data_IF_906273487302
#
_entry.id   IF_906273487302
#
_cell.length_a   1.000
_cell.length_b   1.000
_cell.length_c   1.000
_cell.angle_alpha   90.00
_cell.angle_beta   90.00
_cell.angle_gamma   90.00
#
_symmetry.space_group_name_H-M   'P 1'
#
loop_
_entity.id
_entity.type
_entity.pdbx_description
1 polymer ?
#
# COMPACT_ATOMS: atom_id res chain seq x y z
N UNK A 1 -8.93 18.58 -1.40
CA UNK A 1 -10.47 18.50 -2.70
C UNK A 1 -9.32 18.64 -4.15
N UNK A 2 -9.05 17.99 -4.42
CA UNK A 2 -8.24 18.76 -5.78
C UNK A 2 -8.45 17.07 -6.88
N UNK A 3 -9.55 17.78 -7.32
CA UNK A 3 -10.51 17.50 -8.96
C UNK A 3 -9.57 16.54 -9.52
N UNK A 4 -9.78 15.22 -10.25
CA UNK A 4 -9.56 14.44 -11.60
C UNK A 4 -10.37 14.91 -11.84
N UNK A 5 -10.13 16.30 -13.07
CA UNK A 5 -10.92 16.47 -14.06
C UNK A 5 -10.89 15.29 -15.22
N UNK A 6 -11.99 15.08 -15.49
CA UNK A 6 -12.43 14.00 -16.71
C UNK A 6 -11.34 13.71 -17.55
N UNK A 7 -11.08 12.34 -17.92
CA UNK A 7 -10.87 11.70 -18.99
C UNK A 7 -12.17 11.71 -19.72
N UNK A 8 -12.23 12.88 -20.72
CA UNK A 8 -13.70 12.95 -22.28
C UNK A 8 -12.52 13.29 -23.54
N UNK A 9 -11.51 12.53 -24.03
CA UNK A 9 -10.75 13.09 -24.82
C UNK A 9 -11.63 12.51 -25.94
N UNK A 10 -13.18 13.08 -26.79
CA UNK A 10 -13.36 12.57 -27.92
C UNK A 10 -12.34 13.01 -28.82
N UNK A 11 -11.90 12.21 -29.67
CA UNK A 11 -11.08 12.27 -30.51
C UNK A 11 -11.49 12.50 -31.72
N UNK A 12 -11.98 14.02 -32.53
CA UNK A 12 -12.11 14.43 -33.42
C UNK A 12 -10.99 14.41 -33.95
N UNK A 13 -10.57 13.50 -35.19
CA UNK A 13 -9.88 13.35 -36.12
C UNK A 13 -10.07 14.49 -37.41
N UNK A 14 -9.17 15.24 -37.87
CA UNK A 14 -9.36 15.89 -38.95
C UNK A 14 -8.49 15.14 -39.71
N UNK A 15 -9.18 14.13 -40.60
CA UNK A 15 -8.28 14.16 -41.79
C UNK A 15 -8.14 15.27 -42.68
N UNK A 16 -6.95 15.71 -42.66
CA UNK A 16 -6.24 16.28 -43.62
C UNK A 16 -4.68 15.86 -44.24
N UNK A 17 -3.97 15.06 -44.90
CA UNK A 17 -2.74 14.90 -45.89
C UNK A 17 -2.55 16.07 -46.62
N UNK A 18 -1.61 16.90 -46.77
CA UNK A 18 -1.12 18.10 -47.34
C UNK A 18 0.32 17.50 -47.18
N UNK A 19 1.19 17.28 -48.36
CA UNK A 19 2.26 17.55 -48.75
C UNK A 19 2.17 18.79 -49.75
N UNK A 20 3.18 19.92 -49.23
CA UNK A 20 3.50 20.84 -50.01
C UNK A 20 4.82 20.65 -50.54
N UNK A 21 5.02 20.21 -51.78
CA UNK A 21 6.10 20.20 -52.44
C UNK A 21 6.75 21.73 -52.93
N UNK A 22 8.37 21.55 -52.03
CA UNK A 22 8.95 22.63 -52.49
C UNK A 22 10.53 22.40 -52.28
N UNK A 23 11.29 21.99 -53.16
CA UNK A 23 12.94 21.83 -53.53
C UNK A 23 13.38 23.44 -54.05
N UNK A 24 14.50 23.73 -53.79
CA UNK A 24 16.16 22.61 -52.76
C UNK A 24 16.77 23.26 -51.83
N UNK A 25 16.75 22.48 -51.24
CA UNK A 25 18.04 22.97 -49.76
C UNK A 25 17.24 23.37 -48.29
N UNK A 26 17.50 22.28 -47.83
CA UNK A 26 16.94 22.37 -46.36
C UNK A 26 15.50 21.30 -46.02
N UNK A 27 16.38 19.65 -46.12
CA UNK A 27 15.60 18.80 -45.31
C UNK A 27 15.27 19.17 -43.49
N UNK A 28 14.44 19.95 -43.42
CA UNK A 28 14.28 19.52 -41.52
C UNK A 28 12.95 19.08 -41.66
N UNK A 29 13.72 17.85 -41.07
CA UNK A 29 12.44 17.19 -40.22
C UNK A 29 11.76 17.41 -38.94
N UNK A 30 10.76 17.81 -39.52
CA UNK A 30 9.76 18.40 -38.17
C UNK A 30 9.03 16.83 -38.08
N UNK A 31 10.02 15.93 -37.14
CA UNK A 31 9.76 14.87 -36.89
C UNK A 31 9.00 15.18 -35.40
N UNK A 32 7.81 14.85 -34.80
CA UNK A 32 7.36 14.18 -33.58
C UNK A 32 7.42 14.92 -32.24
N UNK A 33 7.17 16.29 -32.28
CA UNK A 33 7.32 16.82 -30.62
C UNK A 33 6.07 16.32 -30.21
N UNK A 34 4.90 16.16 -30.61
CA UNK A 34 3.78 15.45 -30.01
C UNK A 34 3.86 14.18 -29.43
N UNK A 35 4.67 13.46 -30.03
CA UNK A 35 4.37 11.82 -29.74
C UNK A 35 5.18 11.21 -28.01
N UNK A 36 5.78 12.78 -28.20
CA UNK A 36 7.04 12.31 -26.91
C UNK A 36 5.75 12.87 -25.65
N UNK A 37 5.08 13.76 -25.72
CA UNK A 37 4.61 14.39 -24.66
C UNK A 37 2.66 13.56 -24.38
N UNK A 38 2.42 12.68 -25.30
CA UNK A 38 1.42 12.46 -25.35
C UNK A 38 2.01 10.74 -24.35
N UNK A 39 2.95 10.41 -24.45
CA UNK A 39 4.02 9.36 -23.78
C UNK A 39 4.72 9.37 -22.83
N UNK A 40 4.57 10.95 -21.95
CA UNK A 40 4.90 11.08 -20.99
C UNK A 40 3.59 11.32 -20.12
N UNK A 41 2.57 11.65 -20.86
CA UNK A 41 1.32 11.93 -20.13
C UNK A 41 0.61 10.30 -19.66
N UNK A 42 0.64 9.69 -20.44
CA UNK A 42 0.06 8.41 -20.49
C UNK A 42 1.16 7.63 -18.86
N UNK A 43 2.45 7.74 -19.00
CA UNK A 43 3.16 7.38 -17.96
C UNK A 43 2.64 7.58 -16.57
N UNK A 44 2.20 9.22 -16.56
CA UNK A 44 1.64 9.66 -15.43
C UNK A 44 0.45 9.42 -15.00
N UNK A 45 -0.61 9.49 -15.86
CA UNK A 45 -1.84 8.77 -15.86
C UNK A 45 -1.96 7.08 -15.29
N UNK A 46 -0.87 6.73 -15.33
CA UNK A 46 -1.02 4.95 -15.06
C UNK A 46 -0.35 5.37 -13.62
N UNK A 47 0.66 6.21 -12.86
CA UNK A 47 0.84 6.78 -11.77
C UNK A 47 -0.20 6.80 -10.33
N UNK A 48 -0.68 5.10 -10.24
CA UNK A 48 -1.37 4.77 -9.07
C UNK A 48 -2.38 4.72 -9.13
N UNK A 49 -3.00 3.49 -9.73
CA UNK A 49 -4.32 2.79 -9.45
C UNK A 49 -4.75 2.37 -8.19
N UNK A 50 -3.24 2.23 -7.25
CA UNK A 50 -3.26 1.72 -6.46
C UNK A 50 -3.30 2.88 -5.28
N UNK A 51 -4.19 3.43 -3.96
CA UNK A 51 -4.48 3.86 -3.43
C UNK A 51 -3.38 3.89 -2.27
N UNK A 52 -2.59 4.83 -1.61
CA UNK A 52 -1.57 4.60 -0.91
C UNK A 52 -2.00 4.89 0.93
N UNK A 53 -3.47 5.51 1.08
CA UNK A 53 -4.60 5.40 1.94
C UNK A 53 -4.90 4.13 3.55
N UNK A 54 -3.99 2.82 2.30
CA UNK A 54 -4.09 1.18 2.21
C UNK A 54 -3.00 1.07 3.88
N UNK A 55 -2.10 2.22 3.66
CA UNK A 55 -0.95 1.73 4.46
C UNK A 55 -1.16 2.72 6.08
N UNK A 56 -1.18 1.90 7.27
CA UNK A 56 -1.34 2.70 8.42
C UNK A 56 -0.73 4.45 8.47
N UNK A 57 -1.16 5.30 9.09
CA UNK A 57 -0.66 6.35 8.83
C UNK A 57 0.42 6.74 9.97
N UNK A 58 1.00 5.87 10.59
CA UNK A 58 2.21 5.47 11.40
C UNK A 58 3.13 5.15 11.16
N UNK A 59 3.06 4.54 9.76
CA UNK A 59 4.49 3.58 8.87
C UNK A 59 4.73 5.30 8.42
N UNK A 60 6.35 5.34 7.87
CA UNK A 60 7.26 5.60 7.18
C UNK A 60 7.34 5.25 5.63
N UNK A 61 7.17 6.07 4.53
CA UNK A 61 6.72 5.33 3.17
C UNK A 61 7.83 6.45 2.23
N UNK A 62 8.55 5.05 1.74
CA UNK A 62 9.66 6.28 0.60
C UNK A 62 9.40 5.29 -0.72
N UNK A 63 9.17 6.16 -1.12
CA UNK A 63 8.85 5.78 -2.52
C UNK A 63 10.07 6.00 -4.13
N UNK A 64 10.56 4.66 -4.14
CA UNK A 64 11.56 4.55 -5.16
C UNK A 64 11.25 3.88 -6.61
N UNK A 65 11.38 4.54 -7.67
CA UNK A 65 10.40 3.89 -8.87
C UNK A 65 9.06 3.17 -8.91
N UNK A 66 8.77 2.23 -8.97
CA UNK A 66 7.41 1.71 -9.19
C UNK A 66 7.21 0.76 -7.68
N UNK A 67 8.65 0.75 -6.55
CA UNK A 67 8.64 0.34 -5.69
C UNK A 67 8.54 1.60 -4.45
N UNK A 68 7.58 0.90 -3.57
CA UNK A 68 7.49 1.57 -2.49
C UNK A 68 8.39 0.81 -0.86
N UNK A 69 9.03 1.63 -0.40
CA UNK A 69 9.54 0.90 0.87
C UNK A 69 9.03 1.52 2.46
N UNK A 70 8.51 0.77 2.77
CA UNK A 70 7.70 0.81 4.09
C UNK A 70 8.45 0.67 5.50
N UNK A 71 8.48 1.54 5.84
CA UNK A 71 9.37 1.59 7.49
C UNK A 71 8.89 1.58 8.67
N UNK A 72 8.68 1.27 10.14
CA UNK A 72 8.52 1.20 11.11
C UNK A 72 9.44 2.79 11.46
N UNK A 73 8.81 3.72 12.36
CA UNK A 73 9.12 4.65 13.34
C UNK A 73 9.98 4.48 13.74
N UNK A 74 10.69 5.41 14.59
CA UNK A 74 11.81 4.75 15.76
C UNK A 74 10.32 4.67 17.27
N UNK A 75 10.78 3.82 17.85
CA UNK A 75 9.62 2.82 18.90
C UNK A 75 8.88 2.22 18.63
N UNK A 76 8.95 2.36 17.55
CA UNK A 76 8.00 0.63 16.87
C UNK A 76 9.50 -0.29 15.82
N UNK A 77 8.48 -1.59 16.26
CA UNK A 77 9.36 -2.80 15.60
C UNK A 77 8.68 -2.98 14.75
N UNK A 78 9.19 -3.91 13.53
CA UNK A 78 9.04 -4.81 12.93
C UNK A 78 8.47 -6.04 12.34
N UNK A 79 7.09 -6.13 12.33
CA UNK A 79 6.57 -7.67 12.94
C UNK A 79 5.79 -8.20 11.46
N UNK A 80 5.50 -9.32 11.16
CA UNK A 80 5.53 -10.02 9.96
C UNK A 80 4.54 -11.15 10.47
N UNK A 81 3.20 -10.46 9.84
CA UNK A 81 2.05 -12.22 10.36
C UNK A 81 1.90 -13.01 8.93
N UNK A 82 2.05 -14.57 9.15
CA UNK A 82 1.89 -14.82 7.92
C UNK A 82 -0.20 -15.40 8.24
N UNK A 83 -0.52 -16.32 6.96
CA UNK A 83 -2.61 -16.33 6.75
C UNK A 83 -2.95 -16.98 7.95
N UNK A 84 -1.68 -17.95 8.68
CA UNK A 84 -2.16 -18.65 9.89
C UNK A 84 -2.40 -17.98 11.06
N UNK A 85 -1.78 -16.87 11.12
CA UNK A 85 -1.85 -15.98 12.34
C UNK A 85 -0.36 -16.05 13.56
N UNK A 86 0.57 -16.43 12.63
CA UNK A 86 1.78 -16.33 13.05
C UNK A 86 2.11 -15.30 13.27
N UNK A 87 2.75 -15.44 14.80
CA UNK A 87 3.31 -13.30 14.53
C UNK A 87 5.00 -14.09 14.54
N UNK A 88 5.74 -13.37 13.99
CA UNK A 88 7.47 -13.34 14.00
C UNK A 88 8.02 -11.85 13.87
N UNK A 89 9.16 -11.19 14.25
CA UNK A 89 10.00 -10.31 14.29
C UNK A 89 10.19 -10.39 12.81
N UNK A 90 10.64 -8.90 12.01
CA UNK A 90 10.26 -9.00 10.87
C UNK A 90 12.39 -9.04 10.26
N UNK A 91 12.37 -9.71 9.60
CA UNK A 91 13.80 -10.12 9.06
C UNK A 91 14.27 -9.14 8.08
N UNK A 92 13.96 -8.15 7.76
CA UNK A 92 13.79 -6.64 7.52
C UNK A 92 13.33 -5.63 8.16
N UNK A 93 14.42 -4.46 7.96
CA UNK A 93 14.01 -3.32 8.73
C UNK A 93 12.76 -2.47 8.13
N UNK A 94 12.47 -2.96 6.68
CA UNK A 94 11.59 -2.43 6.07
C UNK A 94 11.15 -3.57 5.23
N UNK A 95 9.65 -3.53 4.70
CA UNK A 95 8.74 -4.16 3.69
C UNK A 95 8.55 -3.47 1.89
N UNK A 96 8.92 -3.94 1.19
CA UNK A 96 9.00 -3.46 -0.39
C UNK A 96 7.54 -3.58 -0.55
N UNK A 97 7.14 -3.07 -1.45
CA UNK A 97 5.68 -2.96 -1.93
C UNK A 97 5.88 -2.69 -3.68
N UNK A 98 5.11 -3.30 -4.35
CA UNK A 98 4.61 -3.05 -5.90
C UNK A 98 3.01 -2.40 -6.01
N UNK A 99 2.45 -1.54 -6.92
CA UNK A 99 1.27 -1.92 -7.38
C UNK A 99 1.36 -2.50 -8.20
N UNK A 100 0.53 -4.18 -7.94
CA UNK A 100 0.36 -4.74 -9.18
C UNK A 100 -1.74 -5.12 -9.18
N UNK A 101 -2.13 -4.65 -10.40
CA UNK A 101 -3.59 -4.71 -10.73
C UNK A 101 -4.30 -4.05 -10.01
N UNK A 102 -4.01 -2.90 -9.59
CA UNK A 102 -4.21 -1.75 -8.24
C UNK A 102 -4.19 -2.33 -6.96
N UNK A 103 -3.55 -2.69 -6.75
CA UNK A 103 -3.27 -3.80 -5.18
C UNK A 103 -1.92 -3.56 -4.81
N UNK A 104 -1.54 -2.82 -3.93
CA UNK A 104 -0.25 -3.29 -3.17
C UNK A 104 0.29 -4.37 -2.99
N UNK A 105 0.87 -5.35 -3.50
CA UNK A 105 1.49 -6.22 -2.96
C UNK A 105 2.57 -6.19 -2.22
N UNK A 106 2.95 -6.92 -1.42
CA UNK A 106 4.46 -6.65 -0.95
C UNK A 106 5.40 -7.93 -1.80
N UNK A 107 6.26 -7.64 -1.95
CA UNK A 107 7.76 -8.08 -2.73
C UNK A 107 8.73 -8.49 -1.36
N UNK A 108 9.53 -9.59 -1.73
CA UNK A 108 10.30 -10.37 -1.06
C UNK A 108 11.43 -10.99 -1.90
N UNK A 109 12.55 -11.36 -1.61
CA UNK A 109 13.52 -11.59 -2.48
C UNK A 109 13.38 -12.30 -3.67
N UNK A 110 12.40 -13.66 -3.15
CA UNK A 110 11.86 -14.37 -4.05
C UNK A 110 10.63 -14.73 -5.26
N UNK A 111 10.01 -13.33 -4.57
CA UNK A 111 8.82 -12.59 -5.55
C UNK A 111 7.49 -11.69 -4.56
N UNK A 112 6.17 -12.66 -4.70
CA UNK A 112 4.83 -11.83 -4.40
C UNK A 112 5.33 -12.29 -2.78
N UNK A 113 4.99 -11.91 -1.54
CA UNK A 113 4.69 -12.38 -0.36
C UNK A 113 3.56 -12.04 0.37
N UNK A 114 2.67 -13.74 0.91
CA UNK A 114 2.12 -13.69 1.21
C UNK A 114 1.98 -12.91 3.03
N UNK A 115 3.24 -12.98 3.44
CA UNK A 115 3.21 -12.26 4.69
C UNK A 115 2.95 -10.74 5.20
N UNK A 116 2.10 -10.35 6.29
CA UNK A 116 1.40 -8.85 6.35
C UNK A 116 3.08 -8.18 7.01
N UNK A 117 2.65 -7.48 6.48
CA UNK A 117 4.29 -6.47 7.57
C UNK A 117 3.73 -5.42 8.89
N UNK A 118 3.59 -5.42 9.52
CA UNK A 118 2.85 -4.15 10.72
C UNK A 118 4.36 -3.61 11.58
N UNK A 119 4.15 -2.36 12.38
CA UNK A 119 5.00 -1.58 13.15
C UNK A 119 3.81 -2.15 14.36
N UNK A 120 4.42 -2.30 15.34
CA UNK A 120 4.31 -2.57 17.18
C UNK A 120 5.41 -1.77 17.95
N UNK A 121 4.47 -1.02 19.10
CA UNK A 121 5.39 -0.68 20.13
C UNK A 121 6.12 -1.92 20.46
N UNK A 122 7.72 -1.26 20.39
CA UNK A 122 8.71 -2.48 21.38
C UNK A 122 8.81 -2.33 22.88
N UNK A 123 7.81 -1.73 23.67
CA UNK A 123 7.87 -2.24 24.93
C UNK A 123 6.47 -2.08 25.46
N UNK A 124 6.58 -3.54 26.27
CA UNK A 124 5.25 -3.90 26.72
C UNK A 124 4.44 -3.02 27.57
N UNK A 125 3.19 -2.77 27.44
CA UNK A 125 2.68 -2.36 28.69
C UNK A 125 2.04 -0.87 28.21
N UNK A 126 2.47 -0.76 27.35
CA UNK A 126 1.51 0.71 26.62
C UNK A 126 0.19 0.62 26.45
N UNK A 127 -0.11 0.04 25.78
CA UNK A 127 -1.73 -0.33 25.23
C UNK A 127 -2.47 -0.97 26.82
N UNK A 128 -3.67 -0.78 27.10
CA UNK A 128 -4.58 -1.28 28.09
C UNK A 128 -4.36 -2.83 27.74
N UNK A 129 -4.79 -3.28 28.41
CA UNK A 129 -5.15 -4.94 28.48
C UNK A 129 -6.84 -4.92 27.52
N UNK A 130 -6.57 -5.36 26.39
CA UNK A 130 -7.96 -5.37 25.94
C UNK A 130 -8.87 -6.53 26.31
N UNK A 131 -10.23 -5.76 27.25
CA UNK A 131 -11.11 -6.80 27.96
C UNK A 131 -11.58 -7.81 26.55
N UNK A 132 -12.24 -8.88 26.95
CA UNK A 132 -12.54 -10.03 26.22
C UNK A 132 -14.04 -9.37 26.02
N UNK A 133 -14.92 -8.87 24.97
CA UNK A 133 -15.68 -8.16 24.56
C UNK A 133 -17.05 -9.00 25.14
N UNK A 134 -16.63 -10.45 24.20
CA UNK A 134 -17.61 -12.08 24.65
C UNK A 134 -17.13 -13.02 25.12
N UNK A 135 -17.61 -13.75 25.69
CA UNK A 135 -17.62 -15.11 26.49
C UNK A 135 -17.19 -15.82 25.48
N UNK A 136 -17.01 -15.38 23.65
CA UNK A 136 -16.81 -16.89 22.91
C UNK A 136 -15.68 -16.14 22.30
N UNK A 137 -14.73 -15.16 22.99
CA UNK A 137 -13.60 -14.94 22.10
C UNK A 137 -12.28 -15.50 23.09
N UNK A 138 -11.60 -16.19 22.55
CA UNK A 138 -10.35 -16.03 23.20
C UNK A 138 -8.82 -15.27 23.09
N UNK A 139 -8.41 -15.02 24.06
CA UNK A 139 -7.43 -13.79 23.72
C UNK A 139 -5.96 -14.18 23.92
N UNK A 140 -5.44 -14.59 22.98
CA UNK A 140 -3.82 -14.38 23.20
C UNK A 140 -2.83 -13.90 22.94
N UNK A 141 -2.03 -13.37 24.18
CA UNK A 141 -1.49 -12.12 24.08
C UNK A 141 0.29 -12.58 23.46
N UNK A 142 0.61 -11.98 23.00
CA UNK A 142 2.63 -11.83 22.64
C UNK A 142 2.93 -11.07 22.23
N UNK A 143 3.35 -10.80 23.77
CA UNK A 143 4.18 -9.07 24.15
C UNK A 143 3.24 -8.00 23.46
N UNK A 144 3.13 -7.35 22.84
CA UNK A 144 2.68 -5.83 22.00
C UNK A 144 1.67 -6.29 20.89
N UNK A 145 1.35 -7.65 20.84
CA UNK A 145 0.53 -8.04 19.59
C UNK A 145 -0.88 -9.36 20.27
N UNK A 146 -1.92 -8.89 20.15
CA UNK A 146 -2.73 -9.58 20.43
C UNK A 146 -3.45 -10.98 19.64
N UNK A 147 -3.67 -11.66 19.26
CA UNK A 147 -4.59 -12.37 18.51
C UNK A 147 -6.03 -12.98 19.56
N UNK A 148 -7.12 -12.49 18.59
CA UNK A 148 -8.63 -12.58 19.05
C UNK A 148 -8.99 -13.85 18.19
N UNK A 149 -9.23 -15.24 18.73
CA UNK A 149 -9.78 -16.29 18.23
C UNK A 149 -10.97 -16.13 18.21
N UNK A 150 -12.16 -16.52 17.65
CA UNK A 150 -13.74 -16.42 17.02
C UNK A 150 -14.08 -18.05 17.66
N UNK A 151 -14.69 -18.41 18.93
CA UNK A 151 -14.99 -19.69 18.93
C UNK A 151 -16.48 -19.78 18.03
N UNK A 152 -16.94 -18.90 17.28
CA UNK A 152 -18.38 -19.27 16.35
C UNK A 152 -17.98 -19.27 15.19
N UNK A 153 -17.36 -19.22 14.59
CA UNK A 153 -16.64 -19.40 13.13
C UNK A 153 -15.76 -19.97 13.20
N UNK A 154 -14.51 -19.92 13.90
CA UNK A 154 -13.18 -20.12 13.55
C UNK A 154 -12.17 -19.33 12.91
N UNK A 155 -12.77 -18.30 12.86
CA UNK A 155 -11.96 -16.82 12.40
C UNK A 155 -11.06 -16.04 13.78
N UNK A 156 -9.79 -15.31 13.33
CA UNK A 156 -9.17 -14.75 14.16
C UNK A 156 -9.09 -14.16 13.43
N UNK A 157 -8.56 -12.72 14.37
CA UNK A 157 -8.07 -10.92 14.27
C UNK A 157 -6.56 -11.45 14.70
N UNK A 158 -5.73 -10.35 14.35
CA UNK A 158 -4.43 -10.16 15.03
C UNK A 158 -5.04 -8.16 15.45
N UNK A 159 -4.56 -8.31 16.77
CA UNK A 159 -4.34 -7.08 16.83
C UNK A 159 -2.91 -6.00 17.89
N UNK A 160 -2.45 -5.20 17.27
CA UNK A 160 -1.46 -4.64 17.24
C UNK A 160 -1.60 -3.79 18.05
N UNK A 161 -0.28 -3.00 18.72
CA UNK A 161 -0.17 -1.89 19.62
C UNK A 161 0.88 -0.94 19.12
N UNK A 162 0.35 0.24 19.20
CA UNK A 162 0.82 1.11 18.71
C UNK A 162 0.86 2.72 19.42
N UNK A 163 1.51 3.49 20.34
CA UNK A 163 1.26 4.15 20.67
C UNK A 163 0.57 4.27 21.94
N UNK A 164 0.30 3.38 22.14
CA UNK A 164 -0.78 3.19 23.28
C UNK A 164 -2.23 3.12 22.85
N UNK A 165 -2.48 2.86 22.09
CA UNK A 165 -3.51 2.34 20.89
C UNK A 165 -3.54 0.97 19.98
N UNK A 166 -4.64 0.24 20.10
CA UNK A 166 -4.35 -0.91 19.13
C UNK A 166 -5.52 -0.98 18.13
N UNK A 167 -4.61 -1.70 17.29
CA UNK A 167 -5.02 -1.54 15.65
C UNK A 167 -5.34 -2.83 15.28
N UNK A 168 -6.29 -2.89 14.74
CA UNK A 168 -6.51 -4.45 13.51
C UNK A 168 -5.77 -4.30 12.09
N UNK A 169 -5.04 -5.65 12.10
CA UNK A 169 -3.45 -6.30 11.13
C UNK A 169 -5.17 -5.89 10.36
N UNK A 170 -6.01 -6.55 9.91
CA UNK A 170 -6.83 -6.49 9.25
C UNK A 170 -7.57 -5.59 8.10
N UNK A 171 -7.64 -4.56 9.43
CA UNK A 171 -8.23 -3.31 8.98
C UNK A 171 -10.12 -2.97 9.66
N UNK A 172 -10.25 -4.00 10.00
CA UNK A 172 -11.60 -4.36 10.52
C UNK A 172 -11.51 -3.78 11.71
N UNK A 173 -12.99 -2.96 12.13
CA UNK A 173 -13.28 -2.06 13.22
C UNK A 173 -13.00 -2.87 14.14
N UNK A 174 -12.04 -1.99 15.41
CA UNK A 174 -11.68 -2.97 16.92
C UNK A 174 -13.35 -3.11 17.18
N UNK A 175 -12.90 -3.99 17.85
CA UNK A 175 -14.31 -4.26 18.57
C UNK A 175 -14.32 -3.76 19.84
N UNK A 176 -14.81 -2.78 20.03
CA UNK A 176 -15.06 -1.53 20.99
C UNK A 176 -14.66 -1.38 21.89
N UNK A 177 -13.18 -1.16 22.39
CA UNK A 177 -13.06 -0.76 23.58
C UNK A 177 -13.10 0.83 24.31
N UNK A 178 -14.07 1.00 24.62
CA UNK A 178 -14.26 2.39 25.57
C UNK A 178 -13.18 2.96 26.01
#
# INVERSE_FOLDING_TARGET
>A
MLACFMCDLRILLPSTSGCIYSRPSHLVCVFNISIIIAGLLTADCLRSLCDQSVFPPEVKIVRRGSTLKVFCPSGLRPLEADEKGVITPSREKFARYSCIEGQYKRLYVTGVDSMKFFCADEQVGRCPIPEPIHKSVTLNFQHVVARVDYQTNGSFNILYCTHGIWHNLNGAVLPNGK
#
